data_IF_202888569227
#
_entry.id   IF_202888569227
#
_cell.length_a   1.000
_cell.length_b   1.000
_cell.length_c   1.000
_cell.angle_alpha   90.00
_cell.angle_beta   90.00
_cell.angle_gamma   90.00
#
_symmetry.space_group_name_H-M   'P 1'
#
loop_
_entity.id
_entity.type
_entity.pdbx_description
1 polymer ?
#
# COMPACT_ATOMS: atom_id res chain seq x y z
N UNK A 1 -38.29 -6.84 25.85
CA UNK A 1 -37.99 -7.25 24.54
C UNK A 1 -36.41 -7.16 25.67
N UNK A 2 -35.88 -8.13 25.83
CA UNK A 2 -34.28 -7.65 26.58
C UNK A 2 -33.07 -6.79 25.46
N UNK A 3 -33.30 -5.66 26.25
CA UNK A 3 -32.02 -5.20 25.32
C UNK A 3 -30.48 -5.61 25.98
N UNK A 4 -29.86 -6.64 24.85
CA UNK A 4 -28.67 -6.51 25.58
C UNK A 4 -27.70 -5.50 25.68
N UNK A 5 -27.25 -5.20 26.21
CA UNK A 5 -26.03 -4.25 27.08
C UNK A 5 -24.96 -4.99 26.85
N UNK A 6 -24.52 -5.91 25.98
CA UNK A 6 -23.77 -6.62 25.20
C UNK A 6 -23.21 -7.04 23.83
N UNK A 7 -23.82 -5.90 22.71
CA UNK A 7 -23.70 -6.14 21.41
C UNK A 7 -22.21 -5.52 21.40
N UNK A 8 -21.78 -6.70 19.53
CA UNK A 8 -20.68 -5.98 18.74
C UNK A 8 -20.74 -4.65 18.18
N UNK A 9 -19.52 -3.52 18.41
CA UNK A 9 -20.07 -2.29 18.17
C UNK A 9 -18.12 -1.97 17.68
N UNK A 10 -17.97 -1.10 16.50
CA UNK A 10 -16.36 -0.74 16.58
C UNK A 10 -15.97 -0.10 17.96
N UNK A 11 -14.74 -0.18 17.77
CA UNK A 11 -14.11 0.44 18.99
C UNK A 11 -13.50 1.60 19.17
N UNK A 12 -13.62 2.04 18.03
CA UNK A 12 -13.73 3.67 17.48
C UNK A 12 -14.34 4.53 17.49
N UNK A 13 -15.74 4.01 16.82
CA UNK A 13 -16.75 5.05 16.75
C UNK A 13 -17.91 4.52 17.49
N UNK A 14 -17.84 3.46 17.91
CA UNK A 14 -19.43 2.43 18.05
C UNK A 14 -20.52 2.10 17.34
N UNK A 15 -19.94 2.06 16.08
CA UNK A 15 -20.89 2.00 15.25
C UNK A 15 -21.46 0.40 15.25
N UNK A 16 -22.58 0.02 14.62
CA UNK A 16 -23.36 -1.20 14.71
C UNK A 16 -22.46 -2.24 13.65
N UNK A 17 -22.29 -3.34 13.71
CA UNK A 17 -21.66 -4.06 13.12
C UNK A 17 -22.27 -4.33 11.36
N UNK A 18 -21.55 -4.50 10.54
CA UNK A 18 -20.33 -5.44 10.47
C UNK A 18 -18.86 -5.08 11.32
N UNK A 19 -18.22 -5.80 11.78
CA UNK A 19 -16.90 -5.54 12.00
C UNK A 19 -16.18 -6.15 11.21
N UNK A 20 -15.08 -5.85 10.99
CA UNK A 20 -13.92 -5.73 10.20
C UNK A 20 -12.52 -5.95 11.57
N UNK A 21 -10.93 -6.76 10.89
CA UNK A 21 -10.28 -6.35 11.54
C UNK A 21 -10.60 -6.42 13.10
N UNK A 22 -9.56 -5.52 14.03
CA UNK A 22 -9.72 -5.80 15.07
C UNK A 22 -10.96 -5.03 15.75
N UNK A 23 -11.91 -5.46 15.55
CA UNK A 23 -13.05 -4.87 15.50
C UNK A 23 -13.72 -3.50 15.48
N UNK A 24 -13.17 -3.12 13.92
CA UNK A 24 -13.35 -1.96 13.44
C UNK A 24 -14.40 -2.16 12.67
N UNK A 25 -15.19 -0.94 12.36
CA UNK A 25 -15.93 -1.04 11.34
C UNK A 25 -15.17 -0.71 9.70
N UNK A 26 -15.36 -0.52 8.26
CA UNK A 26 -15.17 -0.54 7.19
C UNK A 26 -14.14 1.43 7.31
N UNK A 27 -14.95 2.10 7.65
CA UNK A 27 -14.32 3.48 7.63
C UNK A 27 -13.09 3.59 8.82
N UNK A 28 -13.25 2.92 10.21
CA UNK A 28 -12.38 3.13 10.98
C UNK A 28 -10.88 1.81 10.87
N UNK A 29 -11.13 1.34 10.40
CA UNK A 29 -10.11 0.41 9.86
C UNK A 29 -9.04 1.12 8.60
N UNK A 30 -10.23 1.29 7.35
CA UNK A 30 -9.37 2.24 6.51
C UNK A 30 -8.92 3.00 6.23
N UNK A 31 -9.20 4.14 7.68
CA UNK A 31 -8.44 5.23 8.09
C UNK A 31 -6.94 4.99 8.82
N UNK A 32 -7.19 4.12 9.77
CA UNK A 32 -5.61 3.48 9.82
C UNK A 32 -4.58 2.50 9.38
N UNK A 33 -5.38 1.65 8.41
CA UNK A 33 -4.65 0.91 7.75
C UNK A 33 -3.99 1.39 6.46
N UNK A 34 -2.61 1.42 6.49
CA UNK A 34 -1.71 1.89 5.38
C UNK A 34 -1.24 0.90 4.79
N UNK A 35 -2.18 0.16 3.54
CA UNK A 35 -2.02 -0.71 2.69
C UNK A 35 -0.65 -1.09 2.06
N UNK A 36 -0.40 0.09 1.48
CA UNK A 36 0.86 0.29 0.38
C UNK A 36 1.70 1.54 1.14
N UNK A 37 3.19 1.59 0.86
CA UNK A 37 3.52 2.61 1.08
C UNK A 37 4.54 2.95 -0.39
N UNK A 38 4.58 4.20 -0.77
CA UNK A 38 5.73 4.42 -1.80
C UNK A 38 6.30 5.73 -1.50
N UNK A 39 7.36 5.87 -1.79
CA UNK A 39 8.34 7.21 -1.70
C UNK A 39 7.78 7.98 -2.70
N UNK A 40 7.43 9.53 -2.45
CA UNK A 40 6.92 10.61 -2.95
C UNK A 40 7.92 10.52 -4.32
N UNK A 41 9.06 10.65 -4.16
CA UNK A 41 10.27 10.79 -5.13
C UNK A 41 11.71 9.65 -4.77
N UNK A 42 11.48 9.23 -6.13
CA UNK A 42 12.91 8.09 -6.06
C UNK A 42 14.04 9.11 -7.02
N UNK A 43 15.04 8.72 -6.37
CA UNK A 43 15.81 9.38 -7.22
C UNK A 43 16.43 8.22 -8.37
N UNK A 44 16.96 8.51 -9.59
CA UNK A 44 17.53 7.54 -10.59
C UNK A 44 17.92 8.21 -11.70
N UNK A 45 18.77 7.49 -12.33
CA UNK A 45 20.28 8.20 -13.27
C UNK A 45 19.65 7.92 -14.56
N UNK A 46 20.11 9.16 -15.17
CA UNK A 46 19.95 8.96 -16.94
C UNK A 46 21.49 9.21 -17.38
N UNK A 47 21.74 8.81 -18.42
CA UNK A 47 23.06 9.06 -19.12
C UNK A 47 22.97 10.22 -19.69
N UNK A 48 23.42 11.62 -19.74
CA UNK A 48 23.24 12.46 -20.62
C UNK A 48 23.54 12.74 -22.31
N UNK A 49 24.33 11.54 -22.30
CA UNK A 49 25.12 11.32 -23.56
C UNK A 49 24.45 10.39 -24.61
N UNK A 50 23.55 9.21 -24.07
CA UNK A 50 23.29 8.41 -24.96
C UNK A 50 21.68 8.07 -24.17
N UNK A 51 21.18 8.35 -23.25
CA UNK A 51 20.00 8.48 -22.44
C UNK A 51 19.49 7.06 -22.01
N UNK A 52 20.75 5.92 -21.69
CA UNK A 52 20.31 5.15 -21.34
C UNK A 52 20.45 5.42 -19.59
N UNK A 53 19.64 3.81 -19.45
CA UNK A 53 19.07 4.40 -17.67
C UNK A 53 19.77 3.26 -16.70
N UNK A 54 20.38 4.18 -15.96
CA UNK A 54 20.77 2.78 -14.42
C UNK A 54 20.07 2.16 -13.56
N UNK A 55 19.37 1.09 -13.94
CA UNK A 55 18.87 0.69 -12.67
C UNK A 55 19.61 -0.74 -12.13
N UNK A 56 19.56 -0.89 -10.92
CA UNK A 56 20.53 -2.09 -9.62
C UNK A 56 21.79 -2.19 -10.16
N UNK A 57 22.17 -1.14 -11.03
CA UNK A 57 23.88 -1.62 -11.22
C UNK A 57 24.18 -1.30 -11.97
N UNK A 58 23.05 -1.68 -13.69
CA UNK A 58 22.65 -2.15 -14.88
C UNK A 58 22.66 -1.22 -15.24
N UNK A 59 23.27 -0.91 -16.74
CA UNK A 59 22.42 -0.02 -17.67
C UNK A 59 21.78 -0.49 -18.52
N UNK A 60 20.48 -0.22 -19.03
CA UNK A 60 19.98 -0.80 -19.91
C UNK A 60 19.27 0.42 -20.87
N UNK A 61 18.99 -0.11 -22.17
CA UNK A 61 17.98 0.90 -22.78
C UNK A 61 16.79 0.74 -22.69
N UNK A 62 15.89 1.27 -22.06
CA UNK A 62 14.49 0.91 -21.68
C UNK A 62 13.38 1.84 -22.15
N UNK A 63 12.37 2.31 -21.99
CA UNK A 63 11.51 2.95 -22.01
C UNK A 63 10.90 4.10 -20.80
N UNK A 64 10.59 5.51 -20.51
CA UNK A 64 10.48 5.61 -18.93
C UNK A 64 9.14 5.63 -19.05
N UNK A 65 8.42 4.73 -18.98
CA UNK A 65 7.37 3.92 -18.33
C UNK A 65 7.74 2.50 -17.79
N UNK A 66 9.15 1.90 -18.23
CA UNK A 66 9.41 0.45 -17.90
C UNK A 66 10.75 1.36 -16.55
N UNK A 67 11.25 2.34 -16.77
CA UNK A 67 11.54 3.01 -15.49
C UNK A 67 10.60 3.36 -13.95
N UNK A 68 9.63 3.56 -14.68
CA UNK A 68 8.39 4.16 -14.01
C UNK A 68 8.08 2.86 -13.20
N UNK A 69 7.87 1.59 -13.64
CA UNK A 69 6.91 0.83 -13.24
C UNK A 69 8.03 -0.09 -12.27
N UNK A 70 9.38 -0.06 -12.78
CA UNK A 70 10.40 -1.01 -11.60
C UNK A 70 10.89 0.23 -10.52
N UNK A 71 10.86 1.32 -10.49
CA UNK A 71 11.33 2.01 -9.70
C UNK A 71 10.00 2.16 -8.76
N UNK A 72 8.34 2.03 -9.23
CA UNK A 72 7.29 1.48 -8.60
C UNK A 72 7.50 -0.17 -7.86
N UNK A 73 7.99 -0.55 -8.23
CA UNK A 73 8.42 -1.94 -7.76
C UNK A 73 9.10 -2.44 -6.24
N UNK A 74 10.46 -1.55 -7.37
CA UNK A 74 11.39 -1.47 -5.96
C UNK A 74 11.10 -0.85 -4.78
N UNK A 75 10.45 0.28 -4.76
CA UNK A 75 10.15 1.03 -3.59
C UNK A 75 8.94 0.88 -3.17
N UNK A 76 8.17 0.21 -4.07
CA UNK A 76 6.66 -0.57 -3.05
C UNK A 76 7.06 -1.46 -1.58
N UNK A 77 6.53 -0.70 -0.78
CA UNK A 77 5.96 -1.79 0.73
C UNK A 77 4.53 -2.42 0.66
N UNK A 78 4.65 -3.43 1.15
CA UNK A 78 3.03 -3.58 1.06
C UNK A 78 3.00 -4.04 2.51
N UNK A 79 1.82 -3.94 3.29
CA UNK A 79 1.63 -4.21 4.57
C UNK A 79 1.69 -5.75 4.70
N UNK A 80 2.39 -6.32 5.95
CA UNK A 80 2.82 -7.52 5.62
C UNK A 80 1.29 -8.22 5.38
N UNK A 81 0.20 -8.12 6.22
CA UNK A 81 -1.07 -8.62 6.12
C UNK A 81 -1.44 -8.74 5.23
N UNK A 82 -1.08 -8.37 4.12
CA UNK A 82 -1.75 -8.09 2.50
C UNK A 82 -0.46 -8.57 1.42
N UNK A 83 0.46 -9.55 1.85
CA UNK A 83 1.52 -9.75 1.17
C UNK A 83 1.27 -11.17 0.50
N UNK A 84 0.87 -12.34 1.01
CA UNK A 84 0.01 -12.86 0.38
C UNK A 84 -1.22 -13.07 -0.02
N UNK A 85 -1.88 -12.01 -0.69
CA UNK A 85 -3.44 -11.72 -1.61
C UNK A 85 -2.98 -11.83 -2.57
N UNK A 86 -3.32 -13.29 -3.58
CA UNK A 86 -2.89 -13.56 -4.71
C UNK A 86 -3.94 -12.85 -5.27
N UNK A 87 -4.46 -12.20 -6.22
CA UNK A 87 -5.38 -11.36 -6.81
C UNK A 87 -5.72 -12.24 -8.19
#
# INVERSE_FOLDING_TARGET
MSTRLGGEFCLVCGADPPLFGDRMCEPCLRARTVLAKVPENVPWVRCARCGIVEIDGKWENTTEDEVWDELLHRNLVVHERAEDIQL
#
